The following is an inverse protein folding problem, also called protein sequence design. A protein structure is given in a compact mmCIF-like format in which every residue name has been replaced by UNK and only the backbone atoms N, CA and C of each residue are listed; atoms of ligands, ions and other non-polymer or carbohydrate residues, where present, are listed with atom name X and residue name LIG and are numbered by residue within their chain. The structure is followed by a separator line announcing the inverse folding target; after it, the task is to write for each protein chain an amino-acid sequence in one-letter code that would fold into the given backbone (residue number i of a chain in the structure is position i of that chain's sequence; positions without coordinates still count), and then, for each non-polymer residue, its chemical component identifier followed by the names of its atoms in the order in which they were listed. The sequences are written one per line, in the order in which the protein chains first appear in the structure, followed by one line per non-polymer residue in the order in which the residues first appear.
data_IF_919496024876
#
_entry.id   IF_919496024876
#
_cell.length_a   1.000
_cell.length_b   1.000
_cell.length_c   1.000
_cell.angle_alpha   90.00
_cell.angle_beta   90.00
_cell.angle_gamma   90.00
#
_symmetry.space_group_name_H-M   'P 1'
#
loop_
_entity.id
_entity.type
_entity.pdbx_description
1 polymer ?
#
# COMPACT_ATOMS: atom_id res chain seq x y z
N UNK A 1 -19.85 -18.24 13.02
CA UNK A 1 -19.28 -17.90 11.73
C UNK A 1 -17.78 -17.98 11.64
N UNK A 2 -17.51 -19.08 10.96
CA UNK A 2 -15.72 -19.58 10.02
C UNK A 2 -14.82 -18.57 9.84
N UNK A 3 -13.69 -18.12 9.99
CA UNK A 3 -12.55 -17.68 9.55
C UNK A 3 -13.01 -17.39 7.75
N UNK A 4 -13.12 -18.86 7.15
CA UNK A 4 -13.57 -18.09 5.36
C UNK A 4 -14.59 -17.79 4.95
N UNK A 5 -15.72 -17.70 6.15
CA UNK A 5 -16.96 -16.67 6.12
C UNK A 5 -16.39 -15.37 5.96
N UNK A 6 -15.76 -15.17 7.56
CA UNK A 6 -15.38 -13.91 7.07
C UNK A 6 -14.32 -13.26 6.01
N UNK A 7 -13.88 -13.78 5.45
CA UNK A 7 -12.82 -13.38 4.98
C UNK A 7 -13.62 -13.15 3.28
N UNK A 8 -14.42 -13.98 2.96
CA UNK A 8 -15.18 -13.92 1.86
C UNK A 8 -16.01 -12.94 2.03
N UNK A 9 -17.14 -12.77 2.99
CA UNK A 9 -17.71 -11.38 3.00
C UNK A 9 -17.02 -10.18 3.24
N UNK A 10 -15.60 -10.10 3.50
CA UNK A 10 -14.91 -8.95 3.26
C UNK A 10 -14.49 -8.99 2.03
N UNK A 11 -14.24 -9.43 1.15
CA UNK A 11 -14.11 -9.53 -0.87
C UNK A 11 -15.43 -9.47 -1.17
N UNK A 12 -16.38 -9.90 -0.78
CA UNK A 12 -18.07 -9.40 -1.00
C UNK A 12 -18.22 -7.92 -0.90
N UNK A 13 -17.98 -7.80 0.62
CA UNK A 13 -18.32 -6.38 0.69
C UNK A 13 -17.44 -5.14 -0.57
N UNK A 14 -16.34 -5.77 -0.56
CA UNK A 14 -15.11 -5.20 -1.29
C UNK A 14 -15.83 -4.79 -2.77
N UNK A 15 -16.18 -6.10 -3.41
CA UNK A 15 -16.97 -6.52 -4.91
C UNK A 15 -18.09 -5.48 -5.34
N UNK A 16 -18.79 -5.54 -3.75
CA UNK A 16 -20.13 -5.13 -4.24
C UNK A 16 -20.04 -3.18 -4.07
N UNK A 17 -18.62 -2.52 -3.38
CA UNK A 17 -18.39 -1.86 -3.26
C UNK A 17 -17.57 -0.95 -4.54
N UNK A 18 -18.20 -1.52 -6.10
CA UNK A 18 -17.79 -1.42 -7.47
C UNK A 18 -17.33 0.00 -8.01
N UNK A 19 -18.01 0.56 -7.03
CA UNK A 19 -17.38 2.56 -7.78
C UNK A 19 -16.26 2.56 -6.75
N UNK A 20 -16.16 2.21 -5.82
CA UNK A 20 -14.64 2.44 -4.82
C UNK A 20 -13.75 1.57 -5.57
N UNK A 21 -13.57 0.40 -6.13
CA UNK A 21 -13.15 -0.39 -6.65
C UNK A 21 -12.22 0.14 -7.92
N UNK A 22 -13.67 0.48 -8.26
CA UNK A 22 -13.29 0.93 -9.77
C UNK A 22 -11.89 2.15 -9.87
N UNK A 23 -12.23 3.10 -9.25
CA UNK A 23 -11.71 4.55 -8.64
C UNK A 23 -9.74 3.69 -8.17
N UNK A 24 -10.01 3.08 -7.01
CA UNK A 24 -9.20 2.46 -6.43
C UNK A 24 -7.88 1.96 -7.48
N UNK A 25 -8.40 1.22 -8.51
CA UNK A 25 -7.99 -0.09 -9.66
C UNK A 25 -7.61 1.15 -10.57
N UNK A 26 -8.53 2.26 -11.52
CA UNK A 26 -8.75 2.33 -12.90
C UNK A 26 -7.36 3.70 -12.52
N UNK A 27 -7.94 4.84 -10.85
CA UNK A 27 -6.68 5.72 -11.00
C UNK A 27 -5.59 5.75 -11.27
N UNK A 28 -5.00 4.79 -10.17
CA UNK A 28 -3.46 4.19 -10.27
C UNK A 28 -2.82 3.92 -12.11
N UNK A 29 -3.78 2.97 -12.87
CA UNK A 29 -3.73 2.70 -14.05
C UNK A 29 -4.09 3.96 -15.30
N UNK A 30 -4.38 4.79 -14.79
CA UNK A 30 -4.40 6.27 -15.50
C UNK A 30 -3.50 7.15 -15.57
N UNK A 31 -3.06 7.07 -14.68
CA UNK A 31 -2.02 7.74 -14.08
C UNK A 31 -0.52 7.13 -14.60
N UNK A 32 -0.16 6.08 -14.62
CA UNK A 32 0.86 5.48 -14.80
C UNK A 32 0.52 5.41 -16.44
N UNK A 33 -0.53 5.38 -17.39
CA UNK A 33 -0.81 5.69 -18.57
C UNK A 33 -0.27 7.18 -19.32
N UNK A 34 -0.98 7.79 -18.47
CA UNK A 34 -0.87 8.98 -18.90
C UNK A 34 0.67 9.76 -18.75
N UNK A 35 1.37 9.69 -17.76
CA UNK A 35 2.74 9.53 -17.47
C UNK A 35 3.68 8.99 -18.21
N UNK A 36 3.61 7.55 -18.35
CA UNK A 36 4.39 6.71 -19.36
C UNK A 36 4.15 7.71 -21.23
N UNK A 37 2.92 7.76 -21.41
CA UNK A 37 2.86 8.73 -22.59
C UNK A 37 3.10 9.71 -22.62
N UNK A 38 3.11 11.06 -21.50
CA UNK A 38 3.71 11.89 -21.28
C UNK A 38 5.25 12.13 -21.64
N UNK A 39 5.94 11.15 -20.94
CA UNK A 39 7.55 11.09 -20.68
C UNK A 39 8.10 10.69 -22.25
N UNK A 40 7.54 9.87 -22.58
CA UNK A 40 7.65 9.16 -24.11
C UNK A 40 7.48 10.44 -25.50
N UNK A 41 6.95 11.17 -24.92
CA UNK A 41 6.43 12.52 -25.59
C UNK A 41 7.32 14.10 -25.02
N UNK A 42 7.66 13.82 -24.45
CA UNK A 42 8.73 15.08 -23.75
C UNK A 42 9.98 14.71 -24.15
N UNK A 43 11.00 16.17 -24.62
CA UNK A 43 11.92 16.13 -24.54
C UNK A 43 12.60 16.43 -23.46
N UNK A 44 13.65 15.28 -22.98
CA UNK A 44 14.54 15.59 -21.75
C UNK A 44 13.44 14.32 -21.14
N UNK A 45 12.78 13.48 -21.21
CA UNK A 45 12.30 12.22 -20.67
C UNK A 45 12.51 11.02 -21.75
N UNK A 46 12.97 11.25 -23.21
CA UNK A 46 13.40 10.27 -23.72
C UNK A 46 14.04 8.74 -23.30
N UNK A 47 13.02 8.04 -23.03
CA UNK A 47 13.64 6.69 -22.75
C UNK A 47 12.34 5.59 -22.12
N UNK A 48 12.30 4.72 -22.96
CA UNK A 48 11.62 3.23 -22.50
C UNK A 48 12.01 3.31 -20.78
N UNK A 49 13.17 3.74 -20.38
CA UNK A 49 13.79 3.62 -18.82
C UNK A 49 12.60 4.39 -17.81
N UNK A 50 11.93 5.33 -18.53
CA UNK A 50 11.79 6.26 -17.05
C UNK A 50 10.22 5.58 -16.62
N UNK A 51 9.31 5.00 -17.55
CA UNK A 51 8.61 4.20 -17.54
C UNK A 51 8.44 3.03 -16.77
N UNK A 52 9.74 2.37 -17.08
CA UNK A 52 10.71 1.10 -15.82
C UNK A 52 10.41 1.48 -14.77
N UNK A 53 11.07 2.57 -14.27
CA UNK A 53 11.21 3.37 -13.19
C UNK A 53 9.90 3.49 -12.42
N UNK A 54 9.15 4.26 -13.23
CA UNK A 54 7.82 4.49 -12.43
C UNK A 54 6.85 3.85 -11.98
N UNK A 55 7.17 2.69 -12.78
CA UNK A 55 6.00 1.65 -12.36
C UNK A 55 6.01 1.03 -11.04
N UNK A 56 7.47 0.39 -10.88
CA UNK A 56 7.52 -0.21 -9.25
C UNK A 56 7.06 0.85 -8.39
N UNK A 57 7.44 2.09 -8.82
CA UNK A 57 7.26 3.70 -7.70
C UNK A 57 5.04 3.35 -7.49
N UNK A 58 4.53 3.29 -8.60
CA UNK A 58 3.31 3.36 -8.45
C UNK A 58 2.54 2.04 -8.18
N UNK A 59 3.53 0.79 -8.31
CA UNK A 59 2.67 -0.21 -7.79
C UNK A 59 3.20 0.19 -5.88
N UNK A 60 4.33 0.39 -5.64
CA UNK A 60 4.28 0.59 -4.19
C UNK A 60 3.53 1.84 -3.54
N UNK A 61 3.37 2.85 -4.18
CA UNK A 61 2.15 4.01 -4.03
C UNK A 61 0.44 3.50 -4.18
N UNK A 62 0.20 2.41 -4.73
CA UNK A 62 -1.06 1.56 -4.72
C UNK A 62 -1.21 0.78 -3.05
N UNK A 63 -0.22 -0.12 -3.25
CA UNK A 63 0.10 -0.78 -1.97
C UNK A 63 -0.23 0.30 -0.58
N UNK A 64 0.58 1.15 -0.87
CA UNK A 64 0.51 2.40 0.67
C UNK A 64 -1.21 2.95 0.54
N UNK A 65 -1.56 3.18 -0.81
CA UNK A 65 -2.61 3.78 -0.83
C UNK A 65 -4.06 3.13 -0.26
N UNK A 66 -3.69 1.68 -0.45
CA UNK A 66 -4.52 0.65 -0.07
C UNK A 66 -4.70 0.63 1.18
N UNK A 67 -3.62 0.26 1.70
CA UNK A 67 -3.24 0.20 3.05
C UNK A 67 -3.79 1.10 4.18
N UNK A 68 -3.71 2.45 3.65
CA UNK A 68 -3.89 3.46 4.56
C UNK A 68 -4.80 4.11 4.60
N UNK A 69 -5.68 4.69 3.06
CA UNK A 69 -7.09 4.97 3.22
C UNK A 69 -7.87 3.99 2.93
N UNK A 70 -8.05 2.56 2.45
CA UNK A 70 -9.02 1.66 2.33
C UNK A 70 -9.40 1.39 3.68
N UNK A 71 -8.26 1.08 4.66
CA UNK A 71 -8.49 0.08 5.77
C UNK A 71 -8.91 0.96 6.58
N UNK A 72 -7.79 2.56 6.66
CA UNK A 72 -8.56 3.39 8.12
C UNK A 72 -9.82 3.62 8.01
N UNK A 73 -10.76 4.29 6.61
CA UNK A 73 -11.34 4.98 6.35
C UNK A 73 -12.54 4.26 6.92
N UNK A 74 -12.60 2.32 6.44
CA UNK A 74 -13.18 1.30 6.73
C UNK A 74 -13.41 1.18 8.17
N UNK A 75 -11.94 1.33 9.04
CA UNK A 75 -12.36 1.02 10.16
C UNK A 75 -13.08 2.37 10.81
N UNK A 76 -12.91 3.40 10.52
CA UNK A 76 -13.62 4.88 11.44
C UNK A 76 -15.04 4.76 10.52
N UNK A 77 -15.42 4.78 9.96
CA UNK A 77 -16.67 3.90 9.27
C UNK A 77 -17.23 3.01 10.52
N UNK A 78 -17.00 1.76 10.34
CA UNK A 78 -17.36 0.70 10.75
C UNK A 78 -18.06 1.20 12.18
N UNK A 79 -16.57 1.86 12.91
CA UNK A 79 -16.46 2.52 14.80
C UNK A 79 -17.70 3.73 14.52
N UNK A 80 -17.68 4.55 13.76
CA UNK A 80 -18.91 5.55 13.59
C UNK A 80 -20.14 5.26 13.83
N UNK A 81 -20.29 4.12 12.73
CA UNK A 81 -21.95 3.20 12.81
C UNK A 81 -22.15 2.54 14.21
N UNK A 82 -20.76 2.20 15.17
CA UNK A 82 -21.60 1.53 16.49
C UNK A 82 -21.64 0.49 16.32
N UNK A 83 -20.80 -0.71 14.51
CA UNK A 83 -20.90 -1.51 14.50
C UNK A 83 -19.85 -2.37 15.30
N UNK A 84 -18.87 -1.81 15.26
CA UNK A 84 -17.82 -2.53 16.64
C UNK A 84 -18.41 -3.27 17.49
N UNK A 85 -19.30 -2.54 17.83
CA UNK A 85 -19.61 -3.44 19.35
C UNK A 85 -21.09 -4.12 19.14
N UNK A 86 -21.58 -4.42 17.57
CA UNK A 86 -21.63 -5.70 17.27
C UNK A 86 -21.15 -7.08 17.15
N UNK A 87 -19.68 -6.68 16.44
CA UNK A 87 -18.65 -7.77 16.27
C UNK A 87 -18.50 -7.92 17.73
N UNK A 88 -18.59 -7.69 18.82
CA UNK A 88 -17.90 -7.88 20.21
C UNK A 88 -18.61 -8.98 20.91
N UNK A 89 -20.06 -8.67 19.99
CA UNK A 89 -21.03 -9.82 20.92
C UNK A 89 -21.11 -10.93 19.96
N UNK A 90 -20.45 -11.20 18.90
CA UNK A 90 -20.50 -12.30 18.29
C UNK A 90 -19.27 -13.37 18.46
N UNK A 91 -19.20 -14.57 18.80
CA UNK A 91 -18.41 -15.73 19.46
C UNK A 91 -17.25 -15.87 18.37
N UNK A 92 -16.90 -14.20 17.92
CA UNK A 92 -15.32 -14.03 17.02
C UNK A 92 -14.34 -13.80 17.70
N UNK A 93 -13.36 -14.73 17.44
CA UNK A 93 -11.94 -14.09 17.80
C UNK A 93 -11.20 -12.98 17.65
N UNK A 94 -10.80 -11.95 18.34
CA UNK A 94 -10.24 -10.52 17.62
C UNK A 94 -9.01 -10.59 16.39
N UNK A 95 -8.79 -11.98 17.12
CA UNK A 95 -7.43 -12.72 15.89
C UNK A 95 -7.83 -13.09 14.33
N UNK A 96 -9.04 -13.31 14.24
CA UNK A 96 -9.33 -14.19 13.62
C UNK A 96 -10.40 -12.83 12.75
N UNK A 97 -10.82 -12.28 12.83
CA UNK A 97 -11.47 -10.87 12.72
C UNK A 97 -10.19 -9.86 11.76
N UNK A 98 -9.19 -9.17 12.68
CA UNK A 98 -7.86 -9.00 12.07
C UNK A 98 -7.27 -9.62 11.22
N UNK A 99 -6.97 -10.89 11.55
CA UNK A 99 -6.28 -11.70 9.91
C UNK A 99 -7.09 -11.82 8.72
N UNK A 100 -8.11 -11.99 9.17
CA UNK A 100 -9.36 -12.18 7.67
C UNK A 100 -9.21 -10.89 7.05
N UNK A 101 -9.30 -9.81 7.67
CA UNK A 101 -9.04 -8.34 7.08
C UNK A 101 -8.00 -7.75 6.36
N UNK A 102 -6.86 -8.27 7.03
CA UNK A 102 -5.64 -7.94 6.75
C UNK A 102 -5.09 -9.41 5.32
N UNK A 103 -5.60 -10.64 5.14
CA UNK A 103 -5.85 -11.06 4.12
C UNK A 103 -6.40 -10.74 3.15
N UNK A 104 -7.81 -10.22 3.52
CA UNK A 104 -8.67 -9.27 2.18
C UNK A 104 -7.94 -8.57 1.69
N UNK A 105 -7.58 -7.48 2.49
CA UNK A 105 -6.63 -7.03 1.81
C UNK A 105 -5.35 -6.94 0.97
N UNK A 106 -4.73 -7.87 1.24
CA UNK A 106 -3.63 -8.06 0.55
C UNK A 106 -3.92 -9.19 -0.50
N UNK A 107 -4.95 -10.13 -0.52
CA UNK A 107 -5.46 -10.16 -2.06
C UNK A 107 -5.84 -8.61 -3.14
N UNK A 108 -6.86 -8.17 -2.38
CA UNK A 108 -7.10 -6.76 -3.25
C UNK A 108 -5.53 -6.42 -4.16
N UNK A 109 -4.69 -5.79 -3.28
CA UNK A 109 -2.99 -5.02 -3.39
C UNK A 109 -2.84 -6.79 -4.23
N UNK A 110 -3.12 -7.41 -4.18
CA UNK A 110 -2.43 -8.77 -5.17
C UNK A 110 -2.86 -8.47 -6.67
N UNK A 111 -4.31 -8.22 -6.50
CA UNK A 111 -5.02 -8.01 -8.03
C UNK A 111 -4.15 -6.85 -8.60
N UNK A 112 -4.32 -5.40 -7.22
CA UNK A 112 -4.02 -4.39 -7.74
C UNK A 112 -3.18 -4.20 -8.60
N UNK A 113 -1.96 -5.14 -8.14
CA UNK A 113 -0.49 -5.04 -8.51
C UNK A 113 -0.18 -5.94 -10.12
N UNK A 114 -1.24 -7.13 -9.74
CA UNK A 114 -1.21 -7.87 -11.02
C UNK A 114 -1.80 -7.28 -12.23
N UNK A 115 -2.90 -6.32 -12.26
CA UNK A 115 -3.38 -5.70 -13.15
C UNK A 115 -2.32 -4.51 -13.60
N UNK A 116 -1.57 -3.72 -12.91
CA UNK A 116 -0.41 -2.69 -13.24
C UNK A 116 0.70 -3.54 -13.53
N UNK A 117 1.28 -4.29 -13.38
CA UNK A 117 2.49 -5.43 -14.56
C UNK A 117 2.04 -6.04 -15.32
N UNK A 118 0.55 -6.39 -15.40
CA UNK A 118 -0.07 -6.56 -16.72
C UNK A 118 -0.30 -5.48 -17.89
N UNK A 119 -0.64 -4.62 -17.59
CA UNK A 119 -0.71 -3.29 -18.36
C UNK A 119 0.46 -2.66 -18.59
N UNK A 120 1.31 -2.56 -17.82
CA UNK A 120 2.60 -2.44 -18.15
C UNK A 120 3.47 -2.85 -18.75
N UNK A 121 3.53 -4.37 -18.70
CA UNK A 121 4.25 -5.10 -19.97
C UNK A 121 3.26 -5.31 -20.85
N UNK A 122 1.96 -5.03 -21.21
CA UNK A 122 1.82 -5.46 -22.45
C UNK A 122 1.05 -3.98 -23.08
N UNK A 123 0.93 -3.09 -22.70
CA UNK A 123 0.34 -1.85 -23.31
C UNK A 123 1.63 -0.84 -23.31
N UNK A 124 3.13 -0.37 -22.44
CA UNK A 124 3.95 0.12 -22.36
C UNK A 124 5.27 -0.41 -22.71
N UNK A 125 5.30 -1.67 -22.92
CA UNK A 125 6.71 -2.36 -23.29
C UNK A 125 7.79 -2.39 -21.95
N UNK A 126 6.54 -1.98 -21.09
CA UNK A 126 7.71 -2.34 -19.76
C UNK A 126 8.83 -4.22 -19.41
N UNK A 127 10.23 -3.91 -19.50
CA UNK A 127 10.76 -5.22 -19.32
C UNK A 127 10.64 -5.39 -18.25
N UNK A 128 9.79 -6.78 -17.58
CA UNK A 128 9.66 -7.31 -16.80
C UNK A 128 10.72 -8.30 -16.58
N UNK A 129 11.83 -8.48 -15.97
CA UNK A 129 12.77 -9.04 -15.88
C UNK A 129 12.93 -9.65 -14.40
N UNK A 130 12.00 -9.55 -13.61
CA UNK A 130 11.84 -9.18 -12.09
C UNK A 130 11.38 -11.19 -11.58
N UNK A 131 11.74 -11.37 -10.36
CA UNK A 131 11.28 -12.35 -9.82
C UNK A 131 9.77 -12.35 -8.69
N UNK A 132 8.16 -13.03 -9.73
CA UNK A 132 7.05 -12.94 -9.29
C UNK A 132 7.42 -13.06 -7.72
N UNK A 133 8.43 -13.96 -7.05
CA UNK A 133 8.32 -14.28 -5.70
C UNK A 133 8.62 -13.26 -4.59
N UNK A 134 9.82 -12.36 -4.85
CA UNK A 134 10.16 -11.25 -4.53
C UNK A 134 8.97 -10.40 -4.58
N UNK A 135 8.40 -9.88 -5.67
CA UNK A 135 7.23 -9.04 -5.75
C UNK A 135 6.43 -8.99 -4.93
N UNK A 136 5.71 -10.37 -4.75
CA UNK A 136 4.84 -10.91 -3.71
C UNK A 136 5.41 -11.12 -2.17
N UNK A 137 6.34 -11.20 -1.95
CA UNK A 137 7.24 -10.94 -0.70
C UNK A 137 7.20 -9.14 -0.08
N UNK A 138 7.78 -8.74 -1.33
CA UNK A 138 7.49 -6.98 -1.22
C UNK A 138 6.14 -6.56 -0.91
N UNK A 139 4.86 -7.12 -1.72
CA UNK A 139 3.67 -7.04 -1.84
C UNK A 139 3.11 -7.59 -0.35
N UNK A 140 3.41 -8.60 0.31
CA UNK A 140 3.45 -9.01 1.26
C UNK A 140 3.58 -7.97 2.58
N UNK A 141 5.18 -7.59 3.02
CA UNK A 141 5.78 -7.06 3.69
C UNK A 141 5.47 -5.25 3.91
N UNK A 142 4.80 -4.81 2.49
CA UNK A 142 4.68 -3.20 2.56
C UNK A 142 3.14 -3.06 2.52
N UNK A 143 2.46 -4.68 2.12
CA UNK A 143 1.09 -4.35 2.83
C UNK A 143 0.97 -4.46 4.16
N UNK A 144 1.23 -5.51 4.65
CA UNK A 144 1.11 -5.43 6.42
C UNK A 144 1.54 -3.81 6.98
N UNK A 145 2.59 -3.41 6.41
CA UNK A 145 3.24 -1.87 7.20
C UNK A 145 2.16 -1.27 6.96
N UNK A 146 1.92 -1.09 5.49
CA UNK A 146 0.72 0.15 5.23
C UNK A 146 -0.89 -0.30 5.85
N UNK A 147 -1.44 -1.41 6.20
CA UNK A 147 -2.00 -1.81 6.72
C UNK A 147 -1.93 -1.90 8.39
N UNK A 148 -1.22 -1.90 8.91
CA UNK A 148 -0.81 -1.40 10.21
C UNK A 148 -0.80 -0.26 10.12
N UNK A 149 -0.50 0.43 9.86
CA UNK A 149 -0.29 2.26 9.94
C UNK A 149 -1.83 2.37 9.57
N UNK A 150 -2.62 1.98 8.62
CA UNK A 150 -3.89 2.35 8.65
C UNK A 150 -4.45 1.72 10.35
N UNK A 151 -4.35 1.40 10.35
CA UNK A 151 -4.68 0.86 11.53
C UNK A 151 -4.44 1.30 12.85
N UNK A 152 -3.49 1.97 12.69
CA UNK A 152 -2.72 3.34 13.76
C UNK A 152 -2.98 4.54 13.49
N UNK A 153 -3.55 4.99 12.45
CA UNK A 153 -4.47 6.17 12.08
C UNK A 153 -5.92 5.92 12.51
N UNK A 154 -6.91 4.82 12.72
CA UNK A 154 -8.39 4.43 12.61
C UNK A 154 -8.33 4.49 14.41
N UNK A 155 -7.06 4.45 14.83
CA UNK A 155 -6.82 4.58 16.66
C UNK A 155 -6.88 5.63 17.00
N UNK A 156 -6.66 6.80 16.08
CA UNK A 156 -6.50 8.28 16.56
C UNK A 156 -7.69 8.60 16.34
N UNK A 157 -8.11 8.58 15.18
CA UNK A 157 -9.60 9.13 14.07
C UNK A 157 -11.09 8.59 14.70
N UNK A 158 -11.94 8.93 15.20
CA UNK A 158 -13.39 8.25 15.35
C UNK A 158 -14.47 8.89 14.12
N UNK A 159 -14.09 10.01 13.25
CA UNK A 159 -14.68 10.24 12.60
C UNK A 159 -14.47 10.53 10.87
N UNK A 160 -14.34 10.45 9.84
CA UNK A 160 -13.99 10.12 8.53
C UNK A 160 -13.13 11.59 8.31
N UNK A 161 -13.59 12.85 9.32
CA UNK A 161 -13.42 14.17 9.25
C UNK A 161 -11.96 14.37 9.97
N UNK A 162 -11.80 13.44 10.57
CA UNK A 162 -10.81 13.22 11.75
C UNK A 162 -9.67 12.58 10.86
N UNK A 163 -10.11 11.02 10.47
CA UNK A 163 -9.56 10.28 9.24
C UNK A 163 -8.79 11.15 8.45
N UNK A 164 -9.42 11.81 7.49
CA UNK A 164 -9.11 12.49 6.16
C UNK A 164 -7.71 13.32 6.60
N UNK A 165 -7.78 14.16 7.11
CA UNK A 165 -6.45 15.28 7.31
C UNK A 165 -5.51 13.86 7.23
N UNK A 166 -5.42 13.21 8.33
CA UNK A 166 -4.40 12.37 8.81
C UNK A 166 -3.72 11.65 7.30
N UNK A 167 -5.03 11.30 6.90
CA UNK A 167 -4.18 10.06 5.54
C UNK A 167 -3.36 10.80 4.92
N UNK A 168 -3.84 12.00 4.44
CA UNK A 168 -3.70 13.02 3.23
C UNK A 168 -2.55 13.42 3.75
N UNK A 169 -1.78 14.03 4.76
CA UNK A 169 -0.48 14.31 5.19
C UNK A 169 0.36 13.51 5.13
N UNK A 170 -0.33 12.15 5.57
CA UNK A 170 0.55 11.29 4.90
C UNK A 170 1.36 10.46 3.78
N UNK A 171 -0.39 10.71 2.93
CA UNK A 171 0.19 10.27 1.85
C UNK A 171 1.17 11.46 0.98
N UNK A 172 0.73 12.86 1.45
CA UNK A 172 2.11 13.79 0.84
C UNK A 172 3.06 13.79 1.14
N UNK A 173 3.41 13.55 2.45
CA UNK A 173 4.79 13.33 2.78
C UNK A 173 5.03 12.22 2.44
N UNK A 174 4.74 11.02 2.27
CA UNK A 174 5.13 9.82 1.74
C UNK A 174 5.46 10.24 -0.04
N UNK A 175 4.59 10.33 -0.66
CA UNK A 175 4.40 10.27 -1.54
C UNK A 175 6.00 11.31 -2.63
N UNK A 176 6.23 12.60 -1.69
CA UNK A 176 6.84 13.67 -1.84
C UNK A 176 8.71 12.93 -1.45
N UNK A 177 8.52 12.82 -0.53
CA UNK A 177 9.54 12.04 0.00
C UNK A 177 10.53 10.66 -0.29
N UNK A 178 9.22 9.62 -0.36
CA UNK A 178 9.10 8.25 -0.76
C UNK A 178 9.98 7.71 -1.86
N UNK A 179 10.40 8.48 -2.73
CA UNK A 179 11.44 8.22 -3.67
C UNK A 179 10.60 7.91 -4.83
N UNK A 180 9.10 7.69 -4.64
CA UNK A 180 7.92 7.30 -5.61
C UNK A 180 8.39 7.62 -7.43
N UNK A 181 8.31 8.91 -7.93
CA UNK A 181 8.15 9.69 -8.51
C UNK A 181 9.33 10.03 -9.50
N UNK A 182 10.72 10.48 -8.45
CA UNK A 182 11.46 11.00 -8.70
C UNK A 182 12.76 10.68 -7.70
N UNK A 183 13.87 10.43 -8.34
CA UNK A 183 15.25 9.79 -7.17
C UNK A 183 15.34 11.29 -6.57
N UNK A 184 15.63 10.21 -5.29
CA UNK A 184 16.32 11.47 -4.29
C UNK A 184 16.93 11.79 -4.58
N UNK A 185 18.27 11.68 -5.57
CA UNK A 185 19.57 11.78 -5.60
C UNK A 185 19.37 13.55 -5.90
N UNK A 186 18.14 14.76 -6.67
CA UNK A 186 18.30 15.85 -6.29
C UNK A 186 17.45 16.75 -5.27
N UNK A 187 16.98 16.23 -4.07
CA UNK A 187 16.51 16.50 -2.87
C UNK A 187 17.63 17.01 -2.33
N UNK A 188 17.40 18.23 -1.17
CA UNK A 188 18.50 18.94 -0.13
C UNK A 188 18.55 17.79 1.11
N UNK A 189 19.63 17.85 1.75
CA UNK A 189 20.52 16.69 2.50
C UNK A 189 19.34 16.42 3.62
N UNK A 190 18.51 17.53 3.65
CA UNK A 190 17.74 16.74 4.83
C UNK A 190 16.61 15.82 4.42
N UNK A 191 15.96 16.38 3.36
CA UNK A 191 14.74 15.45 2.99
C UNK A 191 15.69 14.04 2.30
N UNK A 192 16.87 14.34 1.61
CA UNK A 192 17.14 12.72 1.13
C UNK A 192 17.19 12.09 2.63
N UNK A 193 18.02 12.37 3.77
CA UNK A 193 17.90 11.57 4.77
C UNK A 193 16.87 10.85 5.57
N UNK A 194 15.76 12.43 5.29
CA UNK A 194 14.93 11.26 6.34
C UNK A 194 13.81 10.35 5.32
N UNK A 195 13.80 10.67 3.61
CA UNK A 195 13.00 10.38 2.91
C UNK A 195 13.61 8.90 2.65
N UNK A 196 14.81 8.82 2.67
CA UNK A 196 15.57 7.26 2.59
C UNK A 196 15.15 6.33 3.41
N UNK A 197 14.91 7.02 5.11
CA UNK A 197 14.51 5.80 6.01
C UNK A 197 13.12 5.77 6.23
N UNK A 198 11.73 6.64 4.96
CA UNK A 198 10.29 6.37 5.32
C UNK A 198 10.12 4.55 4.85
N UNK A 199 9.42 3.88 5.45
CA UNK A 199 8.46 2.58 4.76
C UNK A 199 8.43 2.57 3.19
N UNK A 200 7.78 4.05 3.09
CA UNK A 200 7.62 3.87 1.27
C UNK A 200 8.90 3.89 0.36
N UNK A 201 10.01 4.07 0.94
CA UNK A 201 11.01 4.59 0.68
C UNK A 201 11.92 2.46 0.06
N UNK A 202 11.59 2.33 1.05
CA UNK A 202 11.97 0.75 0.96
C UNK A 202 10.85 -0.11 0.24
N UNK A 203 9.96 0.12 0.65
CA UNK A 203 8.89 -0.34 -0.44
C UNK A 203 9.07 -0.44 -2.09
N UNK A 204 9.23 0.95 -2.25
CA UNK A 204 9.41 1.65 -3.98
C UNK A 204 11.11 1.22 -4.28
N UNK A 205 12.07 1.26 -3.81
CA UNK A 205 13.34 0.64 -4.23
C UNK A 205 13.31 -0.85 -4.30
N UNK A 206 12.88 -1.56 -2.99
CA UNK A 206 13.25 -3.11 -2.74
C UNK A 206 11.74 -3.50 -4.31
N UNK A 207 11.09 -2.72 -4.61
CA UNK A 207 10.14 -3.29 -5.33
C UNK A 207 10.64 -2.96 -7.04
N UNK A 208 11.87 -1.54 -7.02
CA UNK A 208 12.08 -1.39 -8.35
C UNK A 208 13.39 -2.58 -8.71
N UNK A 209 14.10 -3.07 -7.69
CA UNK A 209 15.28 -3.72 -7.63
C UNK A 209 14.70 -5.04 -8.45
N UNK A 210 13.80 -6.01 -7.24
CA UNK A 210 13.32 -6.96 -7.94
C UNK A 210 12.17 -6.93 -9.47
N UNK A 211 12.51 -5.62 -10.17
CA UNK A 211 11.01 -5.71 -11.08
C UNK A 211 12.13 -5.60 -12.68
N UNK A 212 13.02 -4.47 -12.15
CA UNK A 212 14.02 -4.56 -13.20
C UNK A 212 15.19 -4.61 -13.25
N UNK A 213 16.03 -4.92 -12.44
CA UNK A 213 16.59 -6.05 -12.16
C UNK A 213 17.03 -7.65 -12.00
N UNK A 214 17.86 -8.27 -12.82
CA UNK A 214 18.15 -9.59 -12.10
C UNK A 214 18.63 -9.48 -10.30
N UNK A 215 17.66 -8.37 -9.95
CA UNK A 215 17.96 -9.05 -8.54
C UNK A 215 17.62 -9.88 -7.68
N UNK A 216 18.85 -10.89 -6.97
CA UNK A 216 18.26 -11.86 -6.09
C UNK A 216 17.84 -11.28 -4.71
N UNK A 217 16.75 -11.80 -4.08
CA UNK A 217 16.51 -11.69 -2.99
C UNK A 217 17.21 -10.70 -2.01
N UNK A 218 19.27 -11.36 -2.04
CA UNK A 218 19.86 -10.56 -1.43
C UNK A 218 19.90 -9.25 -1.38
N UNK A 219 19.69 -8.49 -2.80
CA UNK A 219 19.72 -7.25 -3.31
C UNK A 219 19.16 -6.29 -2.32
N UNK A 220 17.74 -7.16 -2.33
CA UNK A 220 16.33 -6.09 -1.18
C UNK A 220 16.44 -6.70 0.00
N UNK A 221 17.43 -7.39 0.40
CA UNK A 221 17.73 -7.65 1.91
C UNK A 221 17.79 -6.17 3.19
N UNK A 222 17.97 -5.24 2.56
CA UNK A 222 17.55 -3.88 3.20
C UNK A 222 16.60 -3.73 3.66
N UNK A 223 16.06 -3.06 1.89
CA UNK A 223 14.58 -3.08 1.87
C UNK A 223 13.32 -3.52 2.70
N UNK A 224 13.84 -5.41 3.16
CA UNK A 224 13.10 -6.11 3.26
C UNK A 224 12.76 -5.55 5.11
N UNK A 225 14.36 -5.54 5.77
CA UNK A 225 14.79 -5.54 7.13
C UNK A 225 13.96 -4.07 7.47
N UNK A 226 14.06 -3.32 6.50
CA UNK A 226 13.10 -1.58 6.81
C UNK A 226 11.95 -2.26 6.62
N UNK A 227 11.44 -2.59 6.12
CA UNK A 227 9.88 -2.85 6.14
C UNK A 227 9.32 -4.01 7.42
N UNK A 228 9.94 -4.51 7.40
CA UNK A 228 10.26 -5.71 9.03
C UNK A 228 10.02 -4.66 10.24
N UNK A 229 11.17 -3.63 10.08
CA UNK A 229 11.57 -2.72 11.56
C UNK A 229 10.10 -2.17 11.39
N UNK A 230 9.89 -1.47 10.57
CA UNK A 230 8.82 -0.32 10.48
C UNK A 230 7.27 -1.28 10.77
N UNK A 231 6.88 -1.99 9.84
CA UNK A 231 6.42 -3.01 10.50
C UNK A 231 6.16 -3.33 11.82
N UNK A 232 6.90 -3.70 12.73
CA UNK A 232 7.14 -4.13 13.80
C UNK A 232 6.62 -3.07 14.71
N UNK A 233 7.25 -1.68 14.22
CA UNK A 233 6.98 -0.08 15.07
C UNK A 233 5.39 0.02 15.40
N UNK A 234 4.73 0.13 13.90
CA UNK A 234 3.39 0.34 13.50
C UNK A 234 2.51 -0.50 14.42
N UNK A 235 2.70 -1.52 14.12
CA UNK A 235 2.17 -2.90 15.18
C UNK A 235 2.28 -2.89 16.43
N UNK A 236 3.43 -2.67 17.19
CA UNK A 236 3.88 -2.18 19.03
C UNK A 236 2.94 -1.07 19.21
N UNK A 237 2.87 0.23 18.40
CA UNK A 237 1.99 1.70 18.55
C UNK A 237 0.49 0.92 18.47
N UNK A 238 0.32 0.58 17.46
CA UNK A 238 -1.26 0.02 16.99
C UNK A 238 -1.88 -0.53 18.19
N UNK A 239 -1.00 -1.28 18.43
CA UNK A 239 -1.14 -2.45 19.82
C UNK A 239 -1.62 -1.87 21.05
N UNK A 240 -0.84 -0.93 21.48
CA UNK A 240 -1.25 -0.34 22.59
C UNK A 240 -2.29 1.37 22.53
N UNK A 241 -2.45 1.18 21.37
CA UNK A 241 -3.24 2.59 21.46
C UNK A 241 -4.90 2.32 20.68
N UNK A 242 -4.70 0.55 20.05
CA UNK A 242 -6.00 0.46 19.53
C UNK A 242 -6.60 -0.67 20.77
N UNK A 243 -7.48 0.15 21.54
CA UNK A 243 -8.74 -0.36 22.39
C UNK A 243 -9.94 -1.00 21.28
N UNK A 244 -10.22 -2.09 20.87
CA UNK A 244 -11.22 -2.57 20.67
C UNK A 244 -12.41 -2.33 22.08
N UNK A 245 -12.31 -1.97 23.07
CA UNK A 245 -13.10 -1.95 24.01
C UNK A 245 -13.10 -0.31 24.11
N UNK A 246 -13.62 0.58 23.73
CA UNK A 246 -14.11 1.82 24.17
C UNK A 246 -15.17 1.74 25.61
N UNK A 247 -14.63 2.14 27.18
CA UNK A 247 -15.82 2.17 27.71
C UNK A 247 -16.45 3.07 27.85
#
# INVERSE_FOLDING_TARGET
MSFWQLFLTNLRMMYRNWRGLFFNIVLPVALYIAIGKISNAAPGFAGISYSQYLLPGIIAMTIMQTGIFNLAYWLVDIKSRGVIKRFLVTPLSSFQLVTSLILSRLVLMAVQVGLLIFIGTAYLHADFNGSIIAVAIMLALGGITFLTLGFLVSSFAKTYEEAAPITTILNLVFTILGNIFFPTKGLPAVFRIIGGKLPITYLAEGMRNNFIGHATLKQSLGDILGLVVWSAIFLAITAKTFKLKED
#
